data_IF_677436233226
#
_entry.id   IF_677436233226
#
_cell.length_a   1.000
_cell.length_b   1.000
_cell.length_c   1.000
_cell.angle_alpha   90.00
_cell.angle_beta   90.00
_cell.angle_gamma   90.00
#
_symmetry.space_group_name_H-M   'P 1'
#
loop_
_entity.id
_entity.type
_entity.pdbx_description
1 polymer ?
#
# COMPACT_ATOMS: atom_id res chain seq x y z
N UNK A 1 -6.26 -12.66 -39.73
CA UNK A 1 -4.90 -12.35 -38.74
C UNK A 1 -5.22 -10.75 -38.27
N UNK A 2 -5.55 -9.97 -39.68
CA UNK A 2 -5.08 -8.53 -39.24
C UNK A 2 -6.44 -8.25 -38.37
N UNK A 3 -7.60 -8.32 -38.58
CA UNK A 3 -8.98 -8.44 -37.94
C UNK A 3 -8.85 -8.25 -36.40
N UNK A 4 -7.99 -10.05 -36.10
CA UNK A 4 -8.47 -10.33 -34.97
C UNK A 4 -7.26 -9.75 -33.81
N UNK A 5 -6.04 -8.98 -34.45
CA UNK A 5 -5.49 -8.41 -33.71
C UNK A 5 -6.07 -6.78 -33.64
N UNK A 6 -6.33 -6.17 -34.38
CA UNK A 6 -7.35 -4.67 -34.47
C UNK A 6 -8.49 -5.04 -33.64
N UNK A 7 -9.47 -6.34 -33.36
CA UNK A 7 -10.37 -6.23 -32.24
C UNK A 7 -9.92 -6.81 -30.96
N UNK A 8 -8.49 -7.05 -30.52
CA UNK A 8 -7.86 -7.32 -29.37
C UNK A 8 -7.06 -6.13 -28.90
N UNK A 9 -6.51 -4.97 -29.75
CA UNK A 9 -6.16 -3.72 -29.57
C UNK A 9 -7.29 -2.87 -28.90
N UNK A 10 -8.40 -2.94 -29.72
CA UNK A 10 -9.52 -2.05 -29.76
C UNK A 10 -10.28 -2.72 -27.82
N UNK A 11 -10.18 -3.61 -27.64
CA UNK A 11 -10.87 -4.15 -26.26
C UNK A 11 -9.97 -3.70 -24.99
N UNK A 12 -8.41 -3.79 -25.42
CA UNK A 12 -7.41 -3.35 -24.28
C UNK A 12 -7.40 -1.85 -24.45
N UNK A 13 -7.82 -0.97 -25.38
CA UNK A 13 -8.24 0.66 -25.39
C UNK A 13 -9.29 0.55 -24.49
N UNK A 14 -10.44 0.26 -24.79
CA UNK A 14 -11.56 0.21 -24.11
C UNK A 14 -11.36 0.01 -22.53
N UNK A 15 -10.24 -1.67 -22.15
CA UNK A 15 -10.83 -2.11 -20.75
C UNK A 15 -9.91 -0.36 -19.97
N UNK A 16 -8.27 0.04 -20.59
CA UNK A 16 -7.43 0.74 -20.15
C UNK A 16 -8.71 1.98 -19.92
N UNK A 17 -9.35 2.49 -20.87
CA UNK A 17 -10.08 3.74 -20.72
C UNK A 17 -11.13 3.68 -19.62
N UNK A 18 -11.36 2.03 -19.02
CA UNK A 18 -12.85 1.74 -18.30
C UNK A 18 -12.06 1.88 -16.71
N UNK A 19 -10.94 1.77 -16.58
CA UNK A 19 -9.45 1.71 -15.60
C UNK A 19 -8.96 3.40 -15.37
N UNK A 20 -9.96 3.69 -14.58
CA UNK A 20 -9.50 5.07 -14.04
C UNK A 20 -8.25 5.14 -13.11
N UNK A 21 -7.12 5.68 -14.37
CA UNK A 21 -5.87 5.76 -13.35
C UNK A 21 -5.73 6.83 -12.32
N UNK A 22 -5.09 6.53 -10.69
CA UNK A 22 -4.98 8.12 -10.22
C UNK A 22 -3.83 8.30 -10.70
N UNK A 23 -3.16 9.83 -10.24
CA UNK A 23 -2.45 10.78 -10.76
C UNK A 23 -0.81 9.93 -10.36
N UNK A 24 -0.24 9.85 -11.19
CA UNK A 24 1.00 9.21 -11.45
C UNK A 24 0.84 7.26 -11.25
N UNK A 25 -0.13 6.82 -11.54
CA UNK A 25 -0.51 5.51 -11.56
C UNK A 25 0.14 5.53 -12.94
N UNK A 26 0.77 3.91 -13.76
CA UNK A 26 1.05 3.62 -14.73
C UNK A 26 0.71 2.10 -15.12
N UNK A 27 -0.33 1.93 -15.96
CA UNK A 27 -0.58 0.88 -16.68
C UNK A 27 0.23 0.35 -16.91
N UNK A 28 0.54 -1.13 -16.17
CA UNK A 28 1.50 -2.35 -17.33
C UNK A 28 1.23 -3.39 -17.56
N UNK A 29 0.26 -4.31 -17.29
CA UNK A 29 -0.07 -5.48 -18.14
C UNK A 29 -1.52 -5.69 -18.12
N UNK A 30 -2.19 -6.29 -19.17
CA UNK A 30 -3.59 -6.56 -19.38
C UNK A 30 -3.94 -8.16 -19.55
N UNK A 31 -4.24 -9.27 -18.76
CA UNK A 31 -4.33 -10.15 -18.72
C UNK A 31 -6.44 -10.74 -19.10
N UNK A 32 -6.22 -11.21 -20.14
CA UNK A 32 -7.93 -11.92 -20.03
C UNK A 32 -7.93 -13.06 -18.57
N UNK A 33 -9.00 -12.80 -18.15
CA UNK A 33 -9.10 -13.99 -16.52
C UNK A 33 -10.46 -13.82 -16.37
N UNK A 34 -11.17 -14.87 -15.27
CA UNK A 34 -12.00 -14.94 -14.52
C UNK A 34 -12.11 -14.89 -13.01
N UNK A 35 -12.74 -13.87 -12.60
CA UNK A 35 -12.88 -14.12 -11.45
C UNK A 35 -14.34 -14.62 -10.61
N UNK A 36 -13.90 -15.77 -9.23
CA UNK A 36 -14.52 -16.38 -8.45
C UNK A 36 -14.97 -16.04 -7.07
N UNK A 37 -15.98 -15.85 -6.90
CA UNK A 37 -16.76 -15.20 -5.70
C UNK A 37 -17.32 -16.38 -4.72
N UNK A 38 -16.87 -16.79 -3.80
CA UNK A 38 -17.97 -17.68 -3.06
C UNK A 38 -19.02 -16.14 -2.46
N UNK A 39 -20.98 -17.01 -2.51
CA UNK A 39 -22.06 -16.21 -2.08
C UNK A 39 -21.78 -15.94 -0.67
N UNK A 40 -22.26 -14.92 -0.47
CA UNK A 40 -22.43 -14.45 0.62
C UNK A 40 -23.52 -15.66 1.66
N UNK A 41 -24.05 -16.40 1.36
CA UNK A 41 -25.14 -17.45 1.72
C UNK A 41 -24.16 -18.85 1.87
N UNK A 42 -23.36 -19.24 0.81
CA UNK A 42 -22.27 -20.18 0.90
C UNK A 42 -20.99 -19.88 2.09
N UNK A 43 -20.76 -18.49 2.21
CA UNK A 43 -19.91 -18.76 3.41
C UNK A 43 -20.41 -18.88 4.69
N UNK A 44 -22.12 -18.54 4.70
CA UNK A 44 -22.91 -19.28 5.86
C UNK A 44 -23.03 -20.45 6.53
N UNK A 45 -23.61 -21.22 5.30
CA UNK A 45 -24.05 -21.96 4.98
C UNK A 45 -23.13 -23.31 5.57
N UNK A 46 -22.12 -23.51 5.69
CA UNK A 46 -20.76 -24.03 5.21
C UNK A 46 -21.60 -25.09 4.18
N UNK A 47 -22.28 -25.24 2.96
CA UNK A 47 -22.78 -25.84 2.38
C UNK A 47 -21.68 -25.70 0.40
N UNK A 48 -22.18 -26.94 -0.01
CA UNK A 48 -21.35 -26.81 -1.48
C UNK A 48 -22.32 -26.29 -2.62
N UNK A 49 -22.57 -24.47 -2.03
CA UNK A 49 -23.78 -24.20 -2.81
C UNK A 49 -22.93 -23.18 -3.65
N UNK A 50 -23.27 -22.24 -5.04
CA UNK A 50 -22.26 -22.37 -6.11
C UNK A 50 -21.73 -21.39 -6.37
N UNK A 51 -20.74 -21.29 -7.07
CA UNK A 51 -19.35 -20.41 -7.58
C UNK A 51 -20.35 -19.28 -7.97
N UNK A 52 -20.06 -17.97 -7.88
CA UNK A 52 -20.34 -17.20 -9.12
C UNK A 52 -18.78 -16.77 -9.97
N UNK A 53 -19.01 -16.67 -10.87
CA UNK A 53 -18.00 -16.66 -12.07
C UNK A 53 -18.24 -15.44 -12.85
N UNK A 54 -17.60 -14.35 -12.78
CA UNK A 54 -17.16 -13.02 -13.29
C UNK A 54 -15.67 -13.23 -14.78
N UNK A 55 -16.33 -13.13 -15.72
CA UNK A 55 -15.38 -13.01 -17.05
C UNK A 55 -14.64 -11.74 -17.28
N UNK A 56 -13.95 -11.35 -17.53
CA UNK A 56 -13.14 -10.30 -17.46
C UNK A 56 -11.98 -10.32 -18.06
N UNK A 57 -11.67 -9.20 -17.00
CA UNK A 57 -9.91 -8.52 -17.74
C UNK A 57 -9.10 -8.46 -16.15
N UNK A 58 -8.10 -8.89 -15.96
CA UNK A 58 -6.89 -8.91 -15.01
C UNK A 58 -5.95 -7.62 -15.42
N UNK A 59 -6.22 -6.32 -14.87
CA UNK A 59 -5.55 -5.48 -15.01
C UNK A 59 -4.16 -5.33 -13.98
N UNK A 60 -2.77 -4.99 -13.94
CA UNK A 60 -1.77 -4.63 -13.32
C UNK A 60 -1.29 -3.23 -13.48
N UNK A 61 -1.25 -2.10 -12.57
CA UNK A 61 -0.45 -1.19 -12.74
C UNK A 61 0.53 -0.92 -11.87
N UNK A 62 1.18 -0.28 -11.61
CA UNK A 62 2.86 0.09 -10.84
C UNK A 62 1.60 0.10 -9.44
N UNK A 63 0.74 0.44 -9.12
CA UNK A 63 0.15 0.81 -7.18
C UNK A 63 -1.01 -0.01 -7.45
N UNK A 64 -1.87 -1.19 -7.95
CA UNK A 64 -2.67 -1.87 -8.01
C UNK A 64 -3.03 -3.22 -9.05
N UNK A 65 -4.09 -3.79 -8.57
CA UNK A 65 -4.29 -5.17 -9.19
C UNK A 65 -5.53 -5.04 -9.37
N UNK A 66 -6.07 -5.10 -10.46
CA UNK A 66 -7.74 -4.66 -10.68
C UNK A 66 -8.35 -5.23 -11.35
N UNK A 67 -9.63 -6.09 -11.17
CA UNK A 67 -10.29 -6.73 -12.12
C UNK A 67 -11.59 -6.20 -12.26
N UNK A 68 -11.52 -6.01 -14.05
CA UNK A 68 -12.74 -5.52 -14.27
C UNK A 68 -13.40 -6.12 -14.99
N UNK A 69 -14.72 -6.44 -14.64
CA UNK A 69 -15.82 -7.35 -15.28
C UNK A 69 -16.36 -7.03 -16.58
N UNK A 70 -16.36 -7.95 -17.70
CA UNK A 70 -17.37 -7.45 -18.49
C UNK A 70 -18.85 -7.84 -18.66
N UNK A 71 -19.55 -6.50 -18.77
CA UNK A 71 -21.00 -6.41 -18.56
C UNK A 71 -21.61 -6.28 -20.14
N UNK A 72 -22.76 -7.00 -20.59
CA UNK A 72 -23.57 -6.37 -21.60
C UNK A 72 -23.51 -7.83 -22.74
N UNK A 73 -24.86 -7.83 -23.49
CA UNK A 73 -24.59 -9.14 -24.25
C UNK A 73 -24.40 -8.70 -25.99
N UNK A 74 -25.22 -7.23 -26.16
CA UNK A 74 -24.49 -7.06 -27.54
C UNK A 74 -23.51 -5.90 -27.27
N UNK A 75 -23.28 -5.10 -26.83
CA UNK A 75 -22.02 -4.15 -26.48
C UNK A 75 -21.53 -4.21 -24.63
N UNK A 76 -20.16 -4.54 -24.99
CA UNK A 76 -19.30 -4.85 -23.98
C UNK A 76 -18.85 -3.80 -23.86
N UNK A 77 -19.60 -3.73 -22.13
CA UNK A 77 -18.86 -2.62 -21.16
C UNK A 77 -18.02 -3.23 -19.93
N UNK A 78 -16.94 -2.21 -19.98
CA UNK A 78 -15.78 -2.78 -18.73
C UNK A 78 -16.55 -2.35 -17.35
N UNK A 79 -16.22 -2.56 -16.20
CA UNK A 79 -16.60 -2.26 -14.47
C UNK A 79 -15.12 -2.62 -13.64
N UNK A 80 -15.08 -1.76 -13.18
CA UNK A 80 -13.91 -2.45 -11.79
C UNK A 80 -14.74 -3.28 -10.77
N UNK A 81 -14.69 -4.04 -10.72
CA UNK A 81 -15.10 -4.98 -9.55
C UNK A 81 -14.58 -5.02 -8.18
N UNK A 82 -13.05 -5.19 -8.38
CA UNK A 82 -12.11 -5.18 -7.42
C UNK A 82 -10.96 -4.28 -7.89
N UNK A 83 -10.47 -4.40 -6.80
CA UNK A 83 -9.16 -3.34 -6.80
C UNK A 83 -8.22 -3.38 -5.94
N UNK A 84 -6.91 -4.14 -5.61
CA UNK A 84 -6.04 -4.23 -4.78
C UNK A 84 -4.91 -3.87 -4.57
N UNK A 85 -4.49 -2.75 -3.68
CA UNK A 85 -3.61 -2.27 -4.26
C UNK A 85 -2.23 -3.27 -3.59
N UNK A 86 -1.37 -2.90 -4.31
CA UNK A 86 0.11 -4.11 -3.98
C UNK A 86 0.53 -4.40 -3.27
N UNK A 87 0.65 -2.90 -2.02
CA UNK A 87 1.19 -2.74 -0.74
C UNK A 87 0.66 -3.91 0.13
N UNK A 88 -1.12 -4.47 -0.14
CA UNK A 88 -2.05 -4.73 1.01
C UNK A 88 -2.09 -6.27 0.20
N UNK A 89 -1.57 -6.76 -0.68
CA UNK A 89 -1.30 -8.07 -1.29
C UNK A 89 -0.03 -8.60 -0.51
N UNK A 90 -0.93 -9.95 0.34
CA UNK A 90 -0.24 -11.01 1.56
C UNK A 90 0.74 -11.74 0.57
N UNK A 91 -0.24 -12.94 -0.04
CA UNK A 91 0.24 -13.76 -0.60
C UNK A 91 -0.11 -14.25 -2.29
N UNK A 92 0.54 -14.78 -2.89
CA UNK A 92 -0.22 -14.91 -4.60
C UNK A 92 0.89 -16.02 -4.69
N UNK A 93 -0.51 -17.42 -5.23
CA UNK A 93 0.03 -18.55 -5.42
C UNK A 93 -0.90 -19.40 -6.95
N UNK A 94 -0.14 -19.98 -7.62
CA UNK A 94 -0.91 -20.71 -8.46
C UNK A 94 -1.15 -22.10 -8.24
N UNK A 95 -2.28 -22.52 -7.70
CA UNK A 95 -2.72 -24.39 -7.32
C UNK A 95 -3.78 -24.95 -8.44
N UNK A 96 -3.85 -26.01 -7.69
CA UNK A 96 -4.43 -26.89 -8.42
C UNK A 96 -4.75 -27.59 -9.76
N UNK A 97 -5.13 -28.37 -10.06
CA UNK A 97 -5.03 -29.66 -11.35
C UNK A 97 -5.32 -28.91 -12.46
N UNK A 98 -6.54 -27.52 -12.28
CA UNK A 98 -6.49 -26.45 -13.02
C UNK A 98 -6.19 -25.63 -13.25
N UNK A 99 -4.65 -25.39 -12.79
CA UNK A 99 -4.28 -24.35 -12.52
C UNK A 99 -5.09 -22.88 -11.96
N UNK A 100 -5.00 -22.07 -11.17
CA UNK A 100 -5.88 -21.19 -10.89
C UNK A 100 -4.89 -20.14 -10.20
N UNK A 101 -5.45 -18.84 -10.13
CA UNK A 101 -4.32 -17.91 -9.48
C UNK A 101 -4.93 -17.53 -7.96
N UNK A 102 -4.46 -17.61 -6.98
CA UNK A 102 -5.29 -17.66 -5.73
C UNK A 102 -4.25 -16.26 -4.98
N UNK A 103 -4.80 -15.12 -4.57
CA UNK A 103 -4.46 -14.06 -4.38
C UNK A 103 -5.12 -13.36 -2.98
N UNK A 104 -3.98 -13.82 -2.28
CA UNK A 104 -4.59 -13.27 -0.86
C UNK A 104 -3.92 -11.67 -0.46
N UNK A 105 -5.03 -10.86 0.24
CA UNK A 105 -5.01 -9.35 0.47
C UNK A 105 -5.45 -9.15 1.74
N UNK A 106 -5.16 -7.75 2.08
CA UNK A 106 -5.69 -7.19 3.54
C UNK A 106 -6.92 -6.25 2.97
N UNK A 107 -8.09 -6.85 3.68
CA UNK A 107 -8.85 -5.32 3.43
C UNK A 107 -10.07 -5.17 4.83
N UNK A 108 -9.93 -3.96 5.06
CA UNK A 108 -11.08 -4.22 6.08
C UNK A 108 -10.64 -4.06 7.68
N UNK A 109 -9.23 -4.87 7.75
CA UNK A 109 -9.00 -5.22 8.57
C UNK A 109 -9.10 -6.75 8.81
N UNK A 110 -9.59 -7.01 7.53
CA UNK A 110 -9.31 -8.94 7.48
C UNK A 110 -8.11 -9.03 6.10
N UNK A 111 -8.26 -10.95 6.57
CA UNK A 111 -7.65 -11.41 5.11
C UNK A 111 -8.45 -12.04 4.22
N UNK A 112 -8.79 -11.53 2.73
CA UNK A 112 -9.30 -11.87 1.68
C UNK A 112 -8.76 -12.60 0.92
N UNK A 113 -9.23 -13.24 0.22
CA UNK A 113 -8.84 -14.60 -1.08
C UNK A 113 -9.36 -14.05 -2.05
N UNK A 114 -9.18 -14.15 -2.89
CA UNK A 114 -10.03 -13.92 -4.59
C UNK A 114 -9.15 -15.28 -5.47
N UNK A 115 -9.91 -15.54 -6.13
CA UNK A 115 -9.86 -16.70 -7.22
C UNK A 115 -9.83 -16.25 -8.47
N UNK A 116 -8.50 -16.39 -9.61
CA UNK A 116 -8.94 -15.77 -10.93
C UNK A 116 -8.23 -17.15 -11.72
N UNK A 117 -9.48 -17.23 -12.73
CA UNK A 117 -8.57 -18.45 -13.91
C UNK A 117 -9.21 -18.09 -15.11
N UNK A 118 -9.36 -18.76 -16.11
CA UNK A 118 -9.90 -18.33 -17.53
C UNK A 118 -8.82 -17.97 -18.78
N UNK A 119 -7.54 -18.93 -18.10
CA UNK A 119 -6.03 -18.74 -18.64
C UNK A 119 -5.28 -20.09 -18.56
N UNK A 120 -4.40 -19.86 -19.25
CA UNK A 120 -3.42 -20.95 -19.59
C UNK A 120 -2.16 -21.21 -18.06
N UNK A 121 -2.01 -22.21 -18.01
CA UNK A 121 -1.35 -22.52 -16.11
C UNK A 121 0.13 -22.03 -17.10
N UNK A 122 0.88 -21.54 -17.70
CA UNK A 122 2.02 -20.95 -18.48
C UNK A 122 1.97 -19.46 -18.17
N UNK A 123 0.66 -18.72 -19.03
CA UNK A 123 0.43 -17.89 -18.27
C UNK A 123 0.14 -17.21 -17.08
N UNK A 124 -0.83 -18.12 -16.16
CA UNK A 124 -0.53 -18.00 -14.96
C UNK A 124 0.63 -17.49 -14.06
N UNK A 125 1.88 -18.21 -14.09
CA UNK A 125 2.87 -18.33 -13.40
C UNK A 125 3.75 -17.04 -14.14
N UNK A 126 3.62 -16.35 -15.48
CA UNK A 126 3.61 -15.51 -16.08
C UNK A 126 3.42 -14.50 -15.08
N UNK A 127 1.58 -14.25 -14.92
CA UNK A 127 1.34 -13.73 -13.94
C UNK A 127 1.71 -13.10 -12.77
N UNK A 128 1.73 -14.43 -12.12
CA UNK A 128 2.37 -14.31 -11.04
C UNK A 128 3.87 -13.66 -10.92
N UNK A 129 4.65 -13.75 -11.53
CA UNK A 129 6.18 -13.37 -11.61
C UNK A 129 6.10 -12.24 -11.93
N UNK A 130 4.98 -11.52 -12.69
CA UNK A 130 4.94 -9.95 -12.99
C UNK A 130 4.45 -8.92 -11.68
N UNK A 131 2.91 -9.88 -10.96
CA UNK A 131 2.78 -8.97 -10.15
C UNK A 131 3.91 -9.33 -8.37
N UNK A 132 4.46 -10.06 -8.31
CA UNK A 132 5.24 -9.89 -7.12
C UNK A 132 6.46 -8.51 -7.44
N UNK A 133 7.12 -8.81 -8.90
CA UNK A 133 7.88 -8.45 -9.79
C UNK A 133 7.41 -6.19 -9.11
N UNK A 134 6.53 -6.19 -9.80
CA UNK A 134 5.48 -5.10 -9.47
C UNK A 134 5.73 -4.16 -7.97
N UNK A 135 4.75 -5.66 -7.18
CA UNK A 135 4.44 -5.30 -5.75
C UNK A 135 6.00 -4.84 -4.98
N UNK A 136 6.96 -5.46 -5.47
CA UNK A 136 8.82 -5.60 -4.77
C UNK A 136 8.81 -3.86 -5.04
N UNK A 137 8.99 -3.72 -6.19
CA UNK A 137 9.04 -2.11 -6.94
C UNK A 137 8.04 -1.39 -5.97
N UNK A 138 6.67 -1.69 -5.81
CA UNK A 138 5.81 -0.65 -5.47
C UNK A 138 6.42 -0.32 -3.69
N UNK A 139 6.56 -1.62 -3.40
CA UNK A 139 6.78 -1.59 -1.67
C UNK A 139 8.14 -0.95 -1.12
N UNK A 140 9.36 -0.93 -2.16
CA UNK A 140 10.54 -0.48 -2.18
C UNK A 140 10.16 0.90 -2.21
N UNK A 141 9.57 1.43 -3.54
CA UNK A 141 8.97 3.14 -3.30
C UNK A 141 8.28 3.41 -2.03
N UNK A 142 7.59 2.73 -1.47
CA UNK A 142 6.63 3.41 -0.21
C UNK A 142 7.48 3.34 1.23
N UNK A 143 8.37 1.82 0.84
CA UNK A 143 9.85 2.16 1.85
C UNK A 143 10.52 3.39 1.95
N UNK A 144 11.11 3.60 0.72
CA UNK A 144 11.92 4.75 0.23
C UNK A 144 11.12 6.23 0.77
N UNK A 145 9.89 6.33 0.36
CA UNK A 145 9.44 7.65 0.22
C UNK A 145 8.47 7.74 2.53
N UNK A 146 8.75 6.93 2.91
CA UNK A 146 8.55 6.74 4.31
C UNK A 146 9.78 7.40 4.97
N UNK A 147 11.47 6.92 4.28
CA UNK A 147 12.72 7.07 5.22
C UNK A 147 13.07 8.38 4.67
N UNK A 148 12.31 8.98 3.58
CA UNK A 148 13.00 10.43 3.17
C UNK A 148 11.85 11.75 4.12
N UNK A 149 10.12 10.66 4.09
CA UNK A 149 9.59 11.63 5.29
C UNK A 149 10.13 11.44 6.24
N UNK A 150 10.30 10.55 7.02
CA UNK A 150 10.94 10.31 8.26
C UNK A 150 12.39 11.69 8.13
N UNK A 151 13.18 11.18 7.75
CA UNK A 151 14.11 11.85 7.53
C UNK A 151 13.74 13.40 7.04
N UNK A 152 12.76 14.02 6.62
CA UNK A 152 12.15 15.42 6.92
C UNK A 152 11.69 16.07 8.35
N UNK A 153 11.43 14.78 8.99
CA UNK A 153 10.98 15.21 10.32
C UNK A 153 12.13 14.54 11.14
N UNK A 154 13.26 14.85 11.36
CA UNK A 154 14.24 14.95 12.36
C UNK A 154 14.05 16.32 13.00
N UNK A 155 13.23 16.17 13.96
CA UNK A 155 13.49 16.82 15.69
C UNK A 155 14.70 17.38 15.39
N UNK A 156 15.24 18.56 15.09
CA UNK A 156 16.34 19.10 15.76
C UNK A 156 16.01 20.02 16.88
N UNK A 157 16.97 20.75 17.39
CA UNK A 157 17.03 21.61 18.56
C UNK A 157 16.39 22.82 18.42
N UNK A 158 16.26 23.57 16.90
CA UNK A 158 16.36 24.50 16.17
C UNK A 158 14.55 24.56 16.41
N UNK A 159 14.09 23.53 15.46
CA UNK A 159 12.82 23.31 15.78
C UNK A 159 12.11 23.14 17.12
N UNK A 160 12.38 22.38 18.19
CA UNK A 160 12.21 22.75 19.64
C UNK A 160 11.65 23.80 20.43
N UNK A 161 13.16 24.85 19.53
CA UNK A 161 12.84 25.58 20.44
C UNK A 161 11.77 26.47 20.01
N UNK A 162 11.92 26.99 18.75
CA UNK A 162 10.83 27.20 17.88
C UNK A 162 9.80 27.04 18.35
N UNK A 163 9.22 26.29 18.51
CA UNK A 163 7.59 25.44 18.65
C UNK A 163 7.29 25.88 20.46
N UNK A 164 8.69 26.09 21.11
CA UNK A 164 8.27 26.32 22.41
C UNK A 164 8.07 28.01 22.59
N UNK A 165 9.08 28.97 22.11
CA UNK A 165 8.75 30.06 21.59
C UNK A 165 7.10 30.65 21.06
N UNK A 166 6.88 30.04 19.92
CA UNK A 166 5.65 30.05 19.42
C UNK A 166 4.37 29.74 20.75
N UNK A 167 4.85 28.55 21.64
CA UNK A 167 4.31 28.53 22.48
C UNK A 167 4.06 29.47 23.84
N UNK A 168 5.05 30.59 23.61
CA UNK A 168 4.82 31.74 24.77
C UNK A 168 5.72 31.38 25.84
N UNK A 169 6.30 30.01 25.46
CA UNK A 169 7.89 29.69 26.47
C UNK A 169 8.95 30.11 25.94
N UNK A 170 10.19 30.52 26.47
CA UNK A 170 11.19 30.70 26.51
C UNK A 170 12.06 30.03 26.86
N UNK A 171 12.66 28.75 26.27
CA UNK A 171 13.40 28.02 27.46
C UNK A 171 15.37 27.94 26.66
N UNK A 172 15.80 27.88 27.35
CA UNK A 172 17.18 28.13 27.43
C UNK A 172 17.79 26.77 28.11
N UNK A 173 16.83 25.79 28.94
CA UNK A 173 17.69 24.62 29.84
C UNK A 173 16.73 23.67 29.57
N UNK A 174 17.05 22.10 29.59
CA UNK A 174 16.18 21.09 29.66
C UNK A 174 16.71 20.21 30.78
N UNK A 175 15.52 19.38 30.70
CA UNK A 175 16.28 18.19 31.53
C UNK A 175 17.04 17.29 30.97
N UNK A 176 18.56 16.59 31.11
CA UNK A 176 18.44 15.52 30.57
C UNK A 176 17.34 14.46 31.08
N UNK A 177 17.23 13.34 30.27
CA UNK A 177 16.38 12.57 30.56
C UNK A 177 17.02 10.97 31.13
N UNK A 178 18.58 10.77 31.21
CA UNK A 178 18.82 10.09 31.47
C UNK A 178 19.58 10.07 32.97
N UNK A 179 19.67 11.35 33.19
CA UNK A 179 20.16 11.55 34.75
C UNK A 179 19.05 12.62 35.62
N UNK A 180 18.64 13.46 34.89
CA UNK A 180 17.58 14.68 35.33
C UNK A 180 17.72 15.83 35.71
N UNK A 181 19.33 16.09 35.61
CA UNK A 181 19.47 17.35 35.80
C UNK A 181 19.38 18.12 34.31
N UNK A 182 20.07 19.49 34.94
CA UNK A 182 19.79 20.38 34.01
C UNK A 182 20.97 20.37 32.82
N UNK A 183 20.12 20.92 31.58
CA UNK A 183 21.11 20.59 30.45
C UNK A 183 20.84 21.93 29.49
N UNK A 184 21.90 22.51 29.02
CA UNK A 184 21.84 23.58 28.05
C UNK A 184 20.89 23.22 26.92
N UNK A 185 19.88 23.81 26.13
CA UNK A 185 19.10 23.09 24.61
C UNK A 185 19.95 23.97 23.85
N UNK A 186 20.37 23.28 22.83
CA UNK A 186 21.40 23.77 21.82
C UNK A 186 20.61 24.30 20.99
N UNK A 187 21.07 25.36 20.42
CA UNK A 187 20.24 26.69 19.17
C UNK A 187 20.40 25.54 17.66
N UNK A 188 20.84 24.34 17.62
CA UNK A 188 20.88 23.57 16.51
C UNK A 188 21.21 22.05 16.63
N UNK A 189 20.94 21.06 15.90
CA UNK A 189 21.73 19.72 16.21
C UNK A 189 20.38 19.10 16.61
N UNK A 190 20.80 17.47 16.38
CA UNK A 190 20.10 16.48 16.60
C UNK A 190 20.24 16.28 17.90
N UNK A 191 21.38 15.93 18.35
CA UNK A 191 21.96 15.47 19.44
C UNK A 191 22.69 16.78 20.69
N UNK A 192 22.85 16.06 21.50
CA UNK A 192 23.81 17.02 22.93
C UNK A 192 24.11 15.92 23.56
N UNK A 193 25.57 16.05 23.92
CA UNK A 193 26.34 15.25 24.77
C UNK A 193 26.30 16.19 26.10
N UNK A 194 25.80 15.17 27.34
CA UNK A 194 25.24 15.80 28.57
C UNK A 194 26.64 15.94 29.55
N UNK A 195 27.34 17.11 29.68
CA UNK A 195 28.36 17.26 30.36
C UNK A 195 28.66 16.50 31.49
N UNK A 196 27.23 15.93 32.80
CA UNK A 196 27.33 14.79 33.61
C UNK A 196 27.61 14.23 33.40
N UNK A 197 25.85 13.23 32.70
CA UNK A 197 26.15 11.77 32.75
C UNK A 197 27.11 10.94 31.61
N UNK A 198 27.48 12.00 30.81
CA UNK A 198 27.83 11.33 29.29
C UNK A 198 27.11 10.86 28.08
N UNK A 199 25.87 10.62 28.76
CA UNK A 199 24.86 10.58 27.52
C UNK A 199 24.49 11.27 26.38
N UNK A 200 24.57 10.62 25.44
CA UNK A 200 23.81 11.67 23.97
C UNK A 200 22.56 11.73 24.52
N UNK A 201 22.16 13.14 24.45
CA UNK A 201 20.78 13.57 24.82
C UNK A 201 19.78 14.01 22.97
N UNK A 202 19.06 13.11 22.74
CA UNK A 202 18.84 13.65 21.48
C UNK A 202 17.26 14.16 21.43
N UNK A 203 17.32 15.07 20.44
CA UNK A 203 16.25 16.03 20.46
C UNK A 203 14.77 15.39 20.79
N UNK A 204 14.52 13.98 19.87
CA UNK A 204 13.43 13.25 20.08
C UNK A 204 12.74 12.98 21.48
N UNK A 205 14.08 12.59 21.86
CA UNK A 205 13.79 11.93 23.59
C UNK A 205 13.29 13.33 24.37
N UNK A 206 13.33 14.87 24.13
CA UNK A 206 13.11 15.67 24.68
C UNK A 206 11.34 15.77 24.45
N UNK A 207 11.41 16.07 22.97
CA UNK A 207 9.77 16.52 22.86
C UNK A 207 9.14 15.43 23.13
N UNK A 208 9.25 13.69 23.45
CA UNK A 208 8.56 13.10 23.17
C UNK A 208 8.34 12.74 25.03
N UNK A 209 9.12 13.85 25.90
CA UNK A 209 9.05 13.90 27.60
C UNK A 209 8.13 15.22 27.45
N UNK A 210 8.19 16.41 26.87
CA UNK A 210 7.39 17.09 26.96
C UNK A 210 5.64 17.07 26.21
N UNK A 211 5.51 15.86 24.97
CA UNK A 211 4.36 16.04 24.87
C UNK A 211 3.59 15.22 25.95
N UNK A 212 4.30 14.39 27.12
CA UNK A 212 3.60 13.87 27.70
C UNK A 212 3.28 14.37 29.54
N UNK A 213 4.18 15.89 29.24
CA UNK A 213 3.63 16.75 29.79
C UNK A 213 2.68 17.55 29.85
N UNK A 214 2.45 18.17 28.85
CA UNK A 214 1.51 19.10 28.25
C UNK A 214 0.73 18.23 27.65
N UNK A 215 0.18 17.31 27.91
CA UNK A 215 -1.22 16.84 27.46
C UNK A 215 -2.00 17.01 26.53
N UNK A 216 -2.11 16.00 25.13
CA UNK A 216 -2.84 16.58 24.57
C UNK A 216 -3.57 17.15 23.94
N UNK A 217 -2.45 18.07 23.34
CA UNK A 217 -2.77 19.43 22.38
C UNK A 217 -3.38 18.48 21.14
N UNK A 218 -4.59 18.56 20.21
CA UNK A 218 -5.12 18.43 19.14
C UNK A 218 -4.61 18.10 17.87
#
# INVERSE_FOLDING_TARGET
MREAKEQADARERAVTTSLLLRPGEAFQKLWRASMQTKTLLATLADEKSGKTIWLGFLALTDRRLAFLEEVGLFTKTYRVKESIDLENLINISVQGVSKKLYVTYQAGGNSVERMFGGTSGSTLLEIQSEIQETRAARVNIIEHEKKQARVQYVLDFSFLKDQMEKGGIMVSTIRCPNYGGTLALPSTGVSVRCGHCQSDVVAQDIFERMRGLLGNLP
#
